data_IF_888280219189
#
_entry.id   IF_888280219189
#
_cell.length_a   1.000
_cell.length_b   1.000
_cell.length_c   1.000
_cell.angle_alpha   90.00
_cell.angle_beta   90.00
_cell.angle_gamma   90.00
#
_symmetry.space_group_name_H-M   'P 1'
#
loop_
_entity.id
_entity.type
_entity.pdbx_description
1 polymer ?
#
# COMPACT_ATOMS: atom_id res chain seq x y z
N UNK A 1 -16.20 8.80 2.68
CA UNK A 1 -14.93 7.89 1.85
C UNK A 1 -15.18 6.53 1.66
N UNK A 2 -14.43 6.59 0.23
CA UNK A 2 -15.38 4.97 -0.26
C UNK A 2 -13.70 4.44 -1.00
N UNK A 3 -13.80 3.24 -0.60
CA UNK A 3 -12.41 2.46 -1.30
C UNK A 3 -12.82 2.43 -2.38
N UNK A 4 -12.03 1.89 -3.67
CA UNK A 4 -12.46 1.44 -5.07
C UNK A 4 -11.43 0.92 -5.23
N UNK A 5 -11.50 -0.26 -6.27
CA UNK A 5 -10.57 -0.59 -6.86
C UNK A 5 -9.88 0.41 -8.30
N UNK A 6 -8.62 0.57 -8.41
CA UNK A 6 -8.31 1.52 -9.20
C UNK A 6 -8.69 1.63 -10.26
N UNK A 7 -8.47 3.18 -10.65
CA UNK A 7 -9.36 3.31 -12.29
C UNK A 7 -8.23 4.80 -13.09
N UNK A 8 -8.04 4.48 -14.01
CA UNK A 8 -6.90 5.24 -14.20
C UNK A 8 -7.07 6.55 -14.70
N UNK A 9 -8.54 7.53 -14.36
CA UNK A 9 -8.72 8.59 -14.32
C UNK A 9 -7.81 9.47 -12.55
N UNK A 10 -7.74 8.42 -11.84
CA UNK A 10 -7.47 8.66 -10.59
C UNK A 10 -5.46 8.44 -10.76
N UNK A 11 -5.07 8.13 -12.14
CA UNK A 11 -3.39 7.84 -12.02
C UNK A 11 -2.82 9.20 -11.29
N UNK A 12 -3.18 10.55 -11.72
CA UNK A 12 -2.40 11.48 -11.52
C UNK A 12 -2.74 12.04 -10.26
N UNK A 13 -3.59 11.80 -9.34
CA UNK A 13 -4.32 12.10 -7.69
C UNK A 13 -3.55 11.58 -7.39
N UNK A 14 -3.34 10.53 -7.57
CA UNK A 14 -2.40 9.12 -6.50
C UNK A 14 -1.23 9.43 -6.80
N UNK A 15 -0.48 9.55 -7.77
CA UNK A 15 0.94 10.14 -7.86
C UNK A 15 1.22 11.12 -7.17
N UNK A 16 0.18 12.44 -7.16
CA UNK A 16 0.64 13.58 -6.06
C UNK A 16 0.67 13.42 -5.03
N UNK A 17 -0.47 12.57 -4.40
CA UNK A 17 -0.57 12.12 -3.26
C UNK A 17 0.13 11.35 -2.47
N UNK A 18 1.17 10.80 -3.38
CA UNK A 18 1.94 9.54 -2.65
C UNK A 18 3.33 10.65 -2.36
N UNK A 19 3.50 11.34 -3.42
CA UNK A 19 4.50 12.57 -3.65
C UNK A 19 4.61 13.34 -2.29
N UNK A 20 3.67 14.33 -2.29
CA UNK A 20 3.12 15.09 -0.58
C UNK A 20 3.50 13.97 0.45
N UNK A 21 3.09 12.76 0.75
CA UNK A 21 3.40 12.12 1.73
C UNK A 21 4.29 11.23 2.11
N UNK A 22 4.85 11.22 0.78
CA UNK A 22 6.39 11.11 1.33
C UNK A 22 7.13 12.36 1.98
N UNK A 23 7.45 13.07 0.92
CA UNK A 23 7.53 14.91 1.32
C UNK A 23 7.04 14.86 2.82
N UNK A 24 5.79 14.53 3.09
CA UNK A 24 5.81 14.71 4.81
C UNK A 24 6.58 14.03 5.48
N UNK A 25 6.75 12.92 5.28
CA UNK A 25 7.63 11.96 5.98
C UNK A 25 9.73 11.97 6.31
N UNK A 26 9.49 13.24 5.42
CA UNK A 26 11.24 12.93 5.23
C UNK A 26 11.77 12.59 4.22
N UNK A 27 10.78 11.79 3.45
CA UNK A 27 11.96 10.55 2.60
C UNK A 27 11.87 11.53 1.18
N UNK A 28 13.13 11.53 0.53
CA UNK A 28 13.27 11.80 -1.07
C UNK A 28 11.73 11.77 -1.83
N UNK A 29 11.03 12.82 -2.06
CA UNK A 29 9.95 12.26 -2.89
C UNK A 29 10.06 12.02 -4.42
N UNK A 30 10.64 10.79 -4.61
CA UNK A 30 10.70 10.37 -5.82
C UNK A 30 9.52 9.27 -6.17
N UNK A 31 9.62 9.83 -7.77
CA UNK A 31 8.33 9.45 -8.47
C UNK A 31 8.72 7.64 -8.31
N UNK A 32 7.46 6.41 -8.15
CA UNK A 32 7.50 5.06 -8.17
C UNK A 32 7.31 5.10 -9.55
N UNK A 33 7.77 4.31 -9.95
CA UNK A 33 7.30 4.17 -12.01
C UNK A 33 6.26 3.12 -12.19
N UNK A 34 6.13 2.47 -11.17
CA UNK A 34 5.19 1.15 -11.12
C UNK A 34 3.68 2.15 -11.24
N UNK A 35 3.49 3.27 -10.63
CA UNK A 35 2.54 4.54 -10.72
C UNK A 35 1.90 4.80 -11.96
N UNK A 36 2.71 4.85 -12.98
CA UNK A 36 2.77 5.74 -14.04
C UNK A 36 1.82 4.37 -14.98
N UNK A 37 1.71 2.84 -14.79
CA UNK A 37 0.87 2.71 -16.02
C UNK A 37 0.44 1.24 -14.44
N UNK A 38 -0.86 1.58 -13.39
CA UNK A 38 -1.19 0.57 -12.42
C UNK A 38 -1.90 -0.37 -13.09
N UNK A 39 -2.64 -0.48 -14.33
CA UNK A 39 -3.53 -1.40 -15.33
C UNK A 39 -2.14 -2.44 -15.07
N UNK A 40 -1.09 -1.69 -16.16
CA UNK A 40 -0.69 -3.16 -16.53
C UNK A 40 1.04 -3.33 -15.26
N UNK A 41 1.33 -2.87 -14.65
CA UNK A 41 1.68 -3.41 -13.43
C UNK A 41 1.10 -4.18 -12.08
N UNK A 42 0.08 -4.14 -12.07
CA UNK A 42 -0.65 -5.02 -10.84
C UNK A 42 -1.80 -5.79 -11.46
N UNK A 43 -2.78 -5.11 -12.68
CA UNK A 43 -4.08 -5.48 -12.59
C UNK A 43 -4.18 -6.71 -13.66
N UNK A 44 -3.11 -6.00 -14.86
CA UNK A 44 -3.03 -7.05 -15.98
C UNK A 44 -2.22 -8.28 -15.56
N UNK A 45 -1.46 -8.34 -14.08
CA UNK A 45 -1.16 -9.38 -13.81
C UNK A 45 -1.58 -10.23 -12.90
N UNK A 46 -2.90 -9.90 -12.86
CA UNK A 46 -3.34 -10.91 -11.61
C UNK A 46 -3.65 -10.30 -10.59
N UNK A 47 -2.94 -9.07 -10.00
CA UNK A 47 -2.91 -8.51 -8.76
C UNK A 47 -3.86 -7.25 -8.78
N UNK A 48 -3.91 -6.71 -7.61
CA UNK A 48 -4.95 -5.53 -7.28
C UNK A 48 -4.55 -4.51 -6.79
N UNK A 49 -4.99 -3.26 -6.87
CA UNK A 49 -4.63 -1.83 -6.61
C UNK A 49 -5.81 -1.36 -6.28
N UNK A 50 -6.13 -0.98 -5.24
CA UNK A 50 -7.22 0.26 -4.78
C UNK A 50 -6.48 1.70 -4.01
N UNK A 51 -7.52 2.74 -4.60
CA UNK A 51 -7.48 3.52 -3.78
C UNK A 51 -8.91 4.08 -2.96
N UNK A 52 -8.85 4.88 -1.71
CA UNK A 52 -9.39 5.61 -1.48
C UNK A 52 -9.66 6.89 -1.83
N UNK A 53 -11.29 7.36 -1.55
CA UNK A 53 -11.68 8.77 -2.21
C UNK A 53 -12.63 9.65 -1.27
N UNK A 54 -12.27 10.70 -0.93
CA UNK A 54 -12.98 11.50 -0.23
C UNK A 54 -14.27 12.09 -0.77
N UNK A 55 -15.05 12.97 -0.04
CA UNK A 55 -16.62 13.19 -0.75
C UNK A 55 -16.01 14.04 -1.84
N UNK A 56 -15.17 14.56 -2.55
CA UNK A 56 -14.74 15.39 -3.28
C UNK A 56 -13.98 14.89 -4.37
N UNK A 57 -13.88 13.45 -4.49
CA UNK A 57 -13.89 12.82 -5.57
C UNK A 57 -12.14 12.49 -5.54
N UNK A 58 -11.52 13.44 -4.59
CA UNK A 58 -10.14 13.27 -4.76
C UNK A 58 -9.06 12.39 -3.56
N UNK A 59 -8.21 11.20 -4.50
CA UNK A 59 -7.16 10.38 -3.68
C UNK A 59 -6.52 10.81 -2.43
N UNK A 60 -7.46 9.98 -1.22
CA UNK A 60 -6.58 10.59 0.24
C UNK A 60 -5.65 8.94 0.83
N UNK A 61 -5.90 7.95 -0.36
CA UNK A 61 -5.07 6.83 0.13
C UNK A 61 -5.31 5.50 -0.76
N UNK A 62 -3.89 5.07 -0.28
CA UNK A 62 -3.55 3.78 -2.28
C UNK A 62 -3.01 2.45 -0.94
N UNK A 63 -3.10 1.13 -1.88
CA UNK A 63 -2.67 0.24 -1.17
C UNK A 63 -2.65 -0.86 -2.70
N UNK A 64 -1.81 -1.27 -2.96
CA UNK A 64 -1.72 -2.16 -4.13
C UNK A 64 -0.82 -3.96 -3.57
N UNK A 65 -1.12 -4.64 -3.69
CA UNK A 65 0.15 -5.82 -3.91
C UNK A 65 0.31 -6.70 -5.06
N UNK A 66 1.54 -7.30 -5.32
CA UNK A 66 1.92 -8.06 -6.71
C UNK A 66 2.17 -9.54 -6.01
N UNK A 67 2.01 -10.30 -6.94
CA UNK A 67 2.30 -12.05 -6.44
C UNK A 67 3.73 -12.47 -6.77
N UNK A 68 4.21 -13.10 -5.80
CA UNK A 68 6.02 -12.94 -5.87
C UNK A 68 6.14 -14.54 -6.91
N UNK A 69 7.58 -15.19 -6.95
CA UNK A 69 7.63 -16.11 -7.52
C UNK A 69 7.04 -17.41 -7.02
N UNK A 70 6.98 -17.36 -5.82
CA UNK A 70 6.31 -18.52 -5.02
C UNK A 70 4.70 -17.76 -5.22
N UNK A 71 3.99 -18.40 -5.82
CA UNK A 71 2.32 -17.93 -6.28
C UNK A 71 1.43 -17.90 -5.26
N UNK A 72 1.84 -18.74 -4.09
CA UNK A 72 1.21 -18.09 -2.88
C UNK A 72 1.58 -17.41 -1.77
N UNK A 73 2.62 -16.58 -2.18
CA UNK A 73 2.78 -15.39 -1.77
C UNK A 73 3.19 -14.21 -2.62
N UNK A 74 2.72 -13.12 -1.57
CA UNK A 74 2.72 -11.49 -2.20
C UNK A 74 3.40 -10.48 -1.70
N UNK A 75 3.74 -9.60 -1.86
CA UNK A 75 4.71 -8.22 -1.33
C UNK A 75 3.41 -6.98 -1.21
N UNK A 76 2.71 -6.31 -0.34
CA UNK A 76 1.98 -5.39 -0.37
C UNK A 76 2.87 -4.11 -0.76
N UNK A 77 1.78 -3.01 -1.19
CA UNK A 77 3.33 -2.11 -1.73
C UNK A 77 1.99 -0.65 -2.13
N UNK A 78 2.94 0.25 -1.31
CA UNK A 78 2.22 1.36 -1.86
C UNK A 78 1.14 1.67 -1.03
N UNK A 79 1.23 1.42 0.29
CA UNK A 79 -0.14 1.74 1.36
C UNK A 79 0.56 3.10 2.08
N UNK A 80 -0.01 4.19 1.10
CA UNK A 80 0.11 5.43 1.57
C UNK A 80 -1.46 5.95 1.82
N UNK A 81 -1.27 7.20 2.97
CA UNK A 81 -1.85 7.85 3.31
C UNK A 81 -1.63 9.60 3.26
N UNK A 82 -2.81 10.42 2.56
CA UNK A 82 -2.84 11.93 2.78
C UNK A 82 -1.95 12.57 4.19
N UNK A 83 -1.11 13.17 3.93
CA UNK A 83 -0.09 13.32 4.87
C UNK A 83 -0.78 14.29 6.21
N UNK A 84 -2.03 14.74 5.97
CA UNK A 84 -2.92 15.49 6.65
C UNK A 84 -4.04 14.65 7.55
N UNK A 85 -4.13 13.39 7.07
CA UNK A 85 -5.24 12.29 7.06
C UNK A 85 -4.86 11.15 7.84
N UNK A 86 -3.99 11.15 8.61
CA UNK A 86 -3.01 10.13 8.98
C UNK A 86 -3.65 10.10 10.70
N UNK A 87 -3.60 8.58 11.23
CA UNK A 87 -3.91 8.80 12.46
C UNK A 87 -5.39 8.39 12.86
N UNK A 88 -6.22 8.24 11.55
CA UNK A 88 -8.12 8.54 11.53
C UNK A 88 -8.36 7.30 11.27
N UNK A 89 -7.57 5.69 11.27
CA UNK A 89 -7.54 4.40 10.57
C UNK A 89 -8.17 4.39 9.58
N UNK A 90 -7.87 5.38 8.53
CA UNK A 90 -8.06 5.07 7.27
C UNK A 90 -6.88 4.12 6.62
N UNK A 91 -5.35 3.96 7.21
CA UNK A 91 -4.69 3.01 6.71
C UNK A 91 -4.88 1.89 7.19
N UNK A 92 -5.85 1.34 7.93
CA UNK A 92 -5.93 0.23 8.61
C UNK A 92 -7.10 -0.27 7.86
N UNK A 93 -8.15 0.75 7.54
CA UNK A 93 -9.51 0.31 6.16
C UNK A 93 -8.91 -0.35 4.79
N UNK A 94 -7.60 0.36 4.68
CA UNK A 94 -7.28 0.12 3.29
C UNK A 94 -6.34 -1.36 3.30
N UNK A 95 -5.48 -1.69 4.08
CA UNK A 95 -4.71 -2.58 4.61
C UNK A 95 -5.70 -3.26 5.04
N UNK A 96 -6.68 -3.91 5.52
CA UNK A 96 -7.50 -4.77 6.30
C UNK A 96 -8.57 -5.16 4.31
N UNK A 97 -9.00 -4.37 3.60
CA UNK A 97 -9.30 -4.71 2.30
C UNK A 97 -8.48 -4.78 1.45
N UNK A 98 -7.13 -4.74 1.70
CA UNK A 98 -6.36 -5.80 0.63
C UNK A 98 -6.08 -6.96 1.67
N UNK A 99 -6.07 -7.13 2.70
CA UNK A 99 -5.85 -8.86 3.30
C UNK A 99 -6.62 -9.45 3.35
N UNK A 100 -7.86 -9.38 3.07
CA UNK A 100 -8.85 -9.77 3.06
C UNK A 100 -9.09 -10.06 1.58
N UNK A 101 -8.82 -9.21 0.63
CA UNK A 101 -9.03 -10.13 -0.85
C UNK A 101 -7.37 -11.12 -1.33
N UNK A 102 -6.58 -10.54 -0.35
CA UNK A 102 -5.24 -11.41 -0.46
C UNK A 102 -5.66 -13.11 -0.25
N UNK A 103 -6.61 -12.92 0.95
CA UNK A 103 -6.70 -14.54 1.55
C UNK A 103 -7.80 -15.14 0.51
N UNK A 104 -8.73 -14.26 0.12
CA UNK A 104 -9.72 -14.42 -0.69
C UNK A 104 -8.87 -15.16 -2.21
N UNK A 105 -8.11 -14.68 -2.19
CA UNK A 105 -7.40 -15.06 -3.62
C UNK A 105 -6.18 -16.17 -3.14
N UNK A 106 -6.93 -17.23 -2.01
CA UNK A 106 -5.66 -18.74 -1.46
C UNK A 106 -4.20 -18.05 -1.35
N UNK A 107 -3.80 -16.97 -0.97
CA UNK A 107 -2.54 -16.63 -0.65
C UNK A 107 -2.31 -17.03 0.89
N UNK A 108 -1.17 -17.35 0.99
CA UNK A 108 -0.94 -17.92 1.70
C UNK A 108 0.01 -17.01 3.11
N UNK A 109 0.71 -16.31 2.54
CA UNK A 109 2.12 -15.15 3.12
C UNK A 109 2.01 -13.76 2.88
N UNK A 110 1.71 -12.95 2.96
CA UNK A 110 2.01 -11.40 2.82
C UNK A 110 3.88 -10.88 3.62
N UNK A 111 4.11 -10.61 2.22
CA UNK A 111 5.64 -10.00 2.71
C UNK A 111 5.56 -8.08 2.46
N UNK A 112 6.64 -8.14 3.30
CA UNK A 112 6.11 -6.39 3.21
C UNK A 112 7.67 -5.52 3.38
N UNK A 113 8.42 -4.82 2.36
CA UNK A 113 9.77 -4.20 2.27
C UNK A 113 9.56 -2.73 2.65
N UNK A 114 10.13 -2.57 3.85
CA UNK A 114 10.46 -1.23 4.48
C UNK A 114 11.81 -0.37 4.05
N UNK A 115 11.54 0.36 3.96
CA UNK A 115 13.22 1.48 4.04
C UNK A 115 13.82 1.30 5.34
N UNK A 116 14.96 2.31 5.03
CA UNK A 116 15.73 2.28 6.47
C UNK A 116 15.73 3.69 6.65
N UNK A 117 15.65 3.75 8.60
CA UNK A 117 16.29 5.21 8.75
C UNK A 117 14.81 5.54 9.93
N UNK A 118 14.47 6.24 10.78
CA UNK A 118 13.52 7.06 11.48
C UNK A 118 12.29 7.08 10.91
N UNK A 119 12.10 7.82 9.70
CA UNK A 119 10.76 7.87 8.84
C UNK A 119 10.13 6.59 8.63
N UNK A 120 10.42 5.46 8.92
CA UNK A 120 9.46 4.27 8.58
C UNK A 120 9.54 3.48 10.07
N UNK A 121 9.80 4.12 11.19
CA UNK A 121 9.47 3.78 12.35
C UNK A 121 8.05 3.42 12.69
N UNK A 122 7.27 4.54 12.33
CA UNK A 122 5.86 4.73 12.20
C UNK A 122 4.99 3.21 11.65
N UNK A 123 5.60 3.06 10.28
CA UNK A 123 5.13 1.90 9.60
C UNK A 123 5.85 0.66 10.24
N UNK A 124 7.27 0.57 10.65
CA UNK A 124 7.11 -0.95 11.35
C UNK A 124 5.94 -1.01 12.91
N UNK A 125 5.57 0.25 13.12
CA UNK A 125 4.63 -0.04 14.52
C UNK A 125 3.79 -0.62 13.70
N UNK A 126 3.30 0.22 13.11
CA UNK A 126 1.70 -0.11 11.99
C UNK A 126 1.90 -1.22 11.98
N UNK A 127 2.39 -1.73 11.10
CA UNK A 127 2.85 -3.82 10.31
C UNK A 127 2.58 -4.42 11.76
N UNK A 128 3.29 -4.12 12.90
CA UNK A 128 3.31 -4.93 13.98
C UNK A 128 1.87 -5.19 14.75
N UNK A 129 1.73 -4.02 15.04
CA UNK A 129 -0.13 -4.24 15.52
C UNK A 129 -1.00 -4.94 14.85
N UNK A 130 -0.69 -4.94 13.57
CA UNK A 130 -1.39 -5.96 12.58
C UNK A 130 -0.82 -7.23 12.61
N UNK A 131 -0.67 -7.81 12.81
CA UNK A 131 0.43 -9.26 13.21
C UNK A 131 1.46 -9.50 12.73
N UNK A 132 2.49 -8.65 12.26
CA UNK A 132 3.34 -8.91 11.41
C UNK A 132 4.44 -8.73 12.03
N UNK A 133 5.82 -9.63 11.90
CA UNK A 133 6.96 -9.92 12.65
C UNK A 133 8.34 -9.63 11.71
N UNK A 134 9.52 -9.10 12.07
CA UNK A 134 10.61 -8.56 10.99
C UNK A 134 11.21 -10.48 11.14
N UNK A 135 11.30 -10.69 10.10
CA UNK A 135 12.40 -11.67 9.45
C UNK A 135 13.88 -11.15 9.01
N UNK A 136 14.19 -10.53 8.24
CA UNK A 136 15.20 -9.98 8.40
C UNK A 136 15.55 -8.42 8.07
N UNK A 137 16.39 -7.44 8.50
CA UNK A 137 16.60 -6.16 8.51
C UNK A 137 15.79 -5.31 7.34
N UNK A 138 14.68 -4.49 7.78
CA UNK A 138 13.46 -4.05 6.95
C UNK A 138 12.53 -5.02 6.31
N UNK A 139 12.08 -5.83 6.71
CA UNK A 139 11.61 -6.32 5.94
C UNK A 139 10.83 -7.45 6.91
N UNK A 140 9.14 -7.19 6.71
CA UNK A 140 8.52 -7.88 7.44
C UNK A 140 7.20 -9.20 6.68
N UNK A 141 6.74 -10.15 7.62
CA UNK A 141 5.54 -10.61 7.01
C UNK A 141 4.74 -11.19 8.03
N UNK A 142 3.68 -11.86 7.44
CA UNK A 142 2.70 -12.50 8.03
C UNK A 142 2.55 -13.66 7.50
N UNK A 143 1.59 -14.76 8.26
CA UNK A 143 0.86 -16.05 7.50
C UNK A 143 -0.13 -15.55 7.45
N UNK A 144 -1.03 -15.67 6.69
CA UNK A 144 -2.63 -15.42 6.54
C UNK A 144 -3.09 -17.30 6.87
#
# INVERSE_FOLDING_TARGET
MRVIKFEDKYRDDLIFMILEAKNALGRVPGLNEDLLDIKKNYIDKGDMFWIALNEDDRVIGSVGYSTNENTKEVTLHRLFIKYNLKRKGLGTILFEKAEEYIKLQGKEMIYINLGVGEEWFESRNFYRKHGYMEYAPNKMKKEL
#
